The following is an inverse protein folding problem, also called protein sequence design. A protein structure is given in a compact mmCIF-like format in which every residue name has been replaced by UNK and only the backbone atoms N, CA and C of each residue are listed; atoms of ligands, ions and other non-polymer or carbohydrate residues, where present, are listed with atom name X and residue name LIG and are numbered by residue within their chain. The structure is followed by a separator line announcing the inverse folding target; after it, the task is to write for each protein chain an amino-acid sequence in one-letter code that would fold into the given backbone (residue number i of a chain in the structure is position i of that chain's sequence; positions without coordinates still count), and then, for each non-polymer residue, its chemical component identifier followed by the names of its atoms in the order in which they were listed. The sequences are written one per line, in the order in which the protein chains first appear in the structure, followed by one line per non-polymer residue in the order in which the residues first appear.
data_IF_261913872841
#
_entry.id   IF_261913872841
#
_cell.length_a   1.000
_cell.length_b   1.000
_cell.length_c   1.000
_cell.angle_alpha   90.00
_cell.angle_beta   90.00
_cell.angle_gamma   90.00
#
_symmetry.space_group_name_H-M   'P 1'
#
loop_
_entity.id
_entity.type
_entity.pdbx_description
1 polymer ?
#
# COMPACT_ATOMS: atom_id res chain seq x y z
N UNK A 1 15.91 30.76 4.12
CA UNK A 1 15.91 32.01 4.94
C UNK A 1 16.68 32.58 4.26
N UNK A 2 16.06 34.11 4.24
CA UNK A 2 17.31 35.02 3.53
C UNK A 2 18.30 36.13 4.83
N UNK A 3 18.80 36.29 4.36
CA UNK A 3 19.65 37.46 5.30
C UNK A 3 20.84 36.98 6.47
N UNK A 4 21.34 35.63 6.42
CA UNK A 4 21.96 34.66 7.54
C UNK A 4 21.17 33.85 8.63
N UNK A 5 19.41 33.85 8.23
CA UNK A 5 18.84 33.53 8.95
C UNK A 5 19.04 31.88 9.20
N UNK A 6 18.08 31.26 10.41
CA UNK A 6 18.70 29.91 10.08
C UNK A 6 17.70 29.00 9.53
N UNK A 7 17.75 27.67 9.31
CA UNK A 7 16.19 26.69 8.91
C UNK A 7 15.64 26.87 9.86
N UNK A 8 14.30 26.57 9.72
CA UNK A 8 13.23 26.06 10.85
C UNK A 8 13.57 25.49 11.35
N UNK A 9 13.61 24.67 12.35
CA UNK A 9 13.53 23.33 13.12
C UNK A 9 12.63 22.22 12.92
N UNK A 10 12.49 21.33 12.88
CA UNK A 10 11.20 20.43 13.59
C UNK A 10 10.74 20.00 12.23
N UNK A 11 9.29 19.35 12.16
CA UNK A 11 8.93 18.53 11.42
C UNK A 11 8.32 19.36 10.21
N UNK A 12 8.42 19.08 8.65
CA UNK A 12 8.13 20.25 7.79
C UNK A 12 6.45 19.71 7.84
N UNK A 13 6.00 18.51 7.86
CA UNK A 13 4.64 18.40 7.49
C UNK A 13 3.91 17.76 9.05
N UNK A 14 2.56 17.52 9.43
CA UNK A 14 2.04 16.62 10.06
C UNK A 14 1.06 16.22 8.79
N UNK A 15 0.50 15.09 9.98
CA UNK A 15 -0.44 14.20 9.52
C UNK A 15 -1.51 13.80 10.44
N UNK A 16 -2.88 13.92 10.12
CA UNK A 16 -3.81 13.01 10.68
C UNK A 16 -5.05 12.36 10.33
N UNK A 17 -4.92 11.03 10.66
CA UNK A 17 -6.03 10.31 10.27
C UNK A 17 -7.38 11.17 10.02
N UNK A 18 -8.28 11.09 8.79
CA UNK A 18 -10.06 11.35 8.69
C UNK A 18 -10.42 10.50 8.70
N UNK A 19 -11.90 10.49 8.60
CA UNK A 19 -12.74 9.57 8.58
C UNK A 19 -12.53 8.04 9.29
N UNK A 20 -12.46 8.49 10.57
CA UNK A 20 -11.56 6.98 11.73
C UNK A 20 -12.82 6.41 12.22
N UNK A 21 -14.34 6.58 11.75
CA UNK A 21 -15.26 5.26 11.89
C UNK A 21 -14.97 4.45 11.43
N UNK A 22 -14.94 2.98 11.98
CA UNK A 22 -14.82 1.98 11.17
C UNK A 22 -15.62 1.53 9.52
N UNK A 23 -14.83 0.85 8.93
CA UNK A 23 -15.72 0.66 7.55
C UNK A 23 -16.65 -0.44 7.95
N UNK A 24 -18.22 -0.54 7.66
CA UNK A 24 -18.95 -1.64 7.80
C UNK A 24 -17.93 -3.40 7.55
N UNK A 25 -19.11 -3.58 8.55
CA UNK A 25 -18.48 -4.88 8.38
C UNK A 25 -18.63 -5.88 7.17
N UNK A 26 -17.63 -6.46 6.49
CA UNK A 26 -17.35 -7.40 5.15
C UNK A 26 -17.43 -6.29 4.32
N UNK A 27 -17.09 -5.03 4.57
CA UNK A 27 -16.04 -4.17 3.14
C UNK A 27 -14.45 -4.96 2.83
N UNK A 28 -14.10 -4.74 1.88
CA UNK A 28 -12.96 -5.50 1.54
C UNK A 28 -11.98 -4.32 1.22
N UNK A 29 -10.83 -5.05 2.41
CA UNK A 29 -9.73 -4.09 2.90
C UNK A 29 -9.24 -3.11 1.59
N UNK A 30 -8.55 -2.07 1.81
CA UNK A 30 -8.40 -1.15 0.76
C UNK A 30 -7.42 -1.76 0.51
N UNK A 31 -6.37 -2.02 0.91
CA UNK A 31 -5.20 -2.70 -0.07
C UNK A 31 -6.46 -3.83 -1.36
N UNK A 32 -6.77 -4.67 -0.21
CA UNK A 32 -7.06 -6.01 -1.55
C UNK A 32 -7.80 -4.85 -2.45
N UNK A 33 -8.76 -4.18 -2.22
CA UNK A 33 -9.47 -3.27 -3.26
C UNK A 33 -8.57 -2.70 -4.14
N UNK A 34 -7.29 -1.97 -4.03
CA UNK A 34 -6.37 -2.04 -4.87
C UNK A 34 -5.55 -2.76 -5.82
N UNK A 35 -5.61 -3.97 -5.11
CA UNK A 35 -4.87 -5.37 -5.89
C UNK A 35 -6.19 -6.08 -7.07
N UNK A 36 -7.29 -5.79 -6.18
CA UNK A 36 -8.36 -6.23 -7.15
C UNK A 36 -8.64 -5.19 -8.49
N UNK A 37 -8.29 -3.60 -8.10
CA UNK A 37 -8.44 -3.34 -9.83
C UNK A 37 -7.39 -4.03 -10.80
N UNK A 38 -6.52 -4.98 -10.41
CA UNK A 38 -5.67 -5.22 -11.33
C UNK A 38 -6.14 -6.85 -12.27
N UNK A 39 -7.17 -7.11 -11.38
CA UNK A 39 -7.87 -8.39 -11.86
C UNK A 39 -8.25 -8.55 -12.95
N UNK A 40 -7.91 -9.77 -13.50
CA UNK A 40 -7.63 -9.90 -15.61
C UNK A 40 -6.55 -9.69 -16.00
N UNK A 41 -5.50 -8.55 -15.57
CA UNK A 41 -4.66 -7.93 -15.82
C UNK A 41 -3.12 -8.96 -15.79
N UNK A 42 -3.18 -9.78 -16.28
CA UNK A 42 -1.90 -11.08 -16.91
C UNK A 42 -0.46 -10.57 -17.02
N UNK A 43 -0.30 -9.10 -17.60
CA UNK A 43 1.23 -8.86 -17.39
C UNK A 43 1.63 -9.45 -18.37
N UNK A 44 1.66 -10.19 -19.66
CA UNK A 44 2.03 -10.73 -20.15
C UNK A 44 3.01 -12.04 -19.68
N UNK A 45 2.94 -12.18 -18.51
CA UNK A 45 3.51 -12.72 -17.70
C UNK A 45 3.08 -14.38 -17.61
N UNK A 46 4.27 -15.22 -18.01
CA UNK A 46 4.50 -16.58 -18.72
C UNK A 46 3.62 -17.56 -17.39
N UNK A 47 2.60 -17.86 -17.92
CA UNK A 47 2.21 -19.15 -16.75
C UNK A 47 0.79 -18.45 -15.86
N UNK A 48 0.85 -17.21 -16.25
CA UNK A 48 -0.33 -16.37 -15.63
C UNK A 48 -2.15 -16.82 -16.34
N UNK A 49 -2.98 -17.02 -15.27
CA UNK A 49 -4.53 -17.34 -16.46
C UNK A 49 -4.81 -15.81 -16.96
N UNK A 50 -5.69 -15.61 -17.44
CA UNK A 50 -6.10 -14.68 -18.07
C UNK A 50 -7.20 -13.90 -17.40
N UNK A 51 -7.64 -14.85 -16.49
CA UNK A 51 -8.52 -14.33 -15.83
C UNK A 51 -7.60 -14.07 -14.38
N UNK A 52 -6.39 -13.98 -13.91
CA UNK A 52 -5.46 -13.64 -13.04
C UNK A 52 -6.86 -12.90 -11.95
N UNK A 53 -6.35 -13.78 -10.52
CA UNK A 53 -6.78 -12.70 -9.17
C UNK A 53 -5.64 -11.99 -8.31
N UNK A 54 -5.52 -11.09 -8.27
CA UNK A 54 -4.44 -10.51 -7.39
C UNK A 54 -4.84 -10.70 -5.80
N UNK A 55 -3.99 -10.36 -5.15
CA UNK A 55 -4.72 -10.82 -3.43
C UNK A 55 -3.46 -9.91 -2.88
N UNK A 56 -3.59 -9.17 -1.73
CA UNK A 56 -2.65 -8.51 -0.80
C UNK A 56 -1.47 -9.44 -0.70
N UNK A 57 0.00 -8.99 -0.75
CA UNK A 57 1.09 -9.46 -0.49
C UNK A 57 1.61 -8.91 0.85
N UNK A 58 1.86 -8.94 2.21
CA UNK A 58 2.21 -8.58 3.15
C UNK A 58 3.79 -9.06 3.85
N UNK A 59 3.19 -10.51 3.65
CA UNK A 59 4.60 -10.98 4.21
C UNK A 59 6.13 -11.28 3.61
N UNK A 60 7.22 -11.17 3.96
CA UNK A 60 8.50 -11.15 3.35
C UNK A 60 8.68 -9.79 2.46
N UNK A 61 7.81 -8.86 2.77
CA UNK A 61 8.19 -7.10 2.21
C UNK A 61 8.66 -6.62 3.29
N UNK A 62 10.10 -6.24 3.55
CA UNK A 62 10.77 -5.32 3.93
C UNK A 62 9.67 -4.28 4.47
N UNK A 63 10.18 -3.64 5.64
CA UNK A 63 9.23 -2.64 6.62
C UNK A 63 9.05 -0.55 5.48
N UNK A 64 10.39 -0.60 4.68
CA UNK A 64 10.79 0.35 3.51
C UNK A 64 9.83 -0.02 2.33
N UNK A 65 9.30 -0.75 1.65
CA UNK A 65 8.83 -0.66 0.94
C UNK A 65 7.03 -1.22 1.09
N UNK A 66 6.85 -1.42 1.92
CA UNK A 66 5.11 -1.78 2.73
C UNK A 66 4.45 -1.03 2.32
N UNK A 67 4.65 0.03 1.62
CA UNK A 67 3.37 1.27 1.33
C UNK A 67 3.77 1.57 -0.73
N UNK A 68 4.78 0.13 -1.06
CA UNK A 68 4.43 -0.21 -2.39
C UNK A 68 2.89 -1.28 -2.67
N UNK A 69 2.50 -0.96 -3.54
CA UNK A 69 1.39 -2.44 -3.66
C UNK A 69 2.11 -3.37 -4.70
N UNK A 70 2.44 -4.46 -3.55
CA UNK A 70 2.69 -6.13 -3.56
C UNK A 70 1.54 -6.77 -3.52
N UNK A 71 1.23 -7.16 -4.84
CA UNK A 71 0.10 -8.41 -4.97
C UNK A 71 0.73 -9.73 -5.58
N UNK A 72 0.25 -10.89 -4.84
CA UNK A 72 0.12 -12.66 -5.30
C UNK A 72 -0.92 -12.63 -6.24
N UNK A 73 -0.48 -13.69 -6.61
CA UNK A 73 -1.56 -14.49 -7.65
C UNK A 73 -2.48 -15.46 -6.79
N UNK A 74 -3.60 -15.17 -7.17
CA UNK A 74 -4.38 -15.94 -6.09
C UNK A 74 -4.08 -17.90 -6.65
N UNK A 75 -3.77 -18.61 -5.41
CA UNK A 75 -3.61 -20.15 -5.11
C UNK A 75 -1.95 -20.15 -5.71
N UNK A 76 -1.38 -19.09 -5.83
CA UNK A 76 -0.11 -19.16 -5.50
C UNK A 76 1.14 -18.31 -4.88
N UNK A 77 2.48 -18.69 -4.64
CA UNK A 77 3.20 -18.29 -4.44
C UNK A 77 3.60 -16.44 -4.46
N UNK A 78 3.94 -16.98 -5.54
CA UNK A 78 4.19 -15.69 -7.14
C UNK A 78 3.36 -14.36 -6.49
N UNK A 79 4.26 -13.36 -6.82
CA UNK A 79 3.81 -11.69 -6.40
C UNK A 79 4.93 -10.94 -6.84
N UNK A 80 4.25 -9.35 -7.27
CA UNK A 80 4.66 -8.76 -8.31
C UNK A 80 4.50 -7.01 -7.20
N UNK A 81 5.14 -6.18 -7.56
CA UNK A 81 4.78 -4.79 -7.58
C UNK A 81 4.53 -4.38 -8.49
N UNK A 82 3.12 -4.35 -8.14
CA UNK A 82 1.43 -3.78 -9.41
C UNK A 82 1.83 -1.98 -8.90
N UNK A 83 2.39 -1.52 -8.47
CA UNK A 83 2.30 -0.22 -8.25
C UNK A 83 3.52 -0.08 -7.21
N UNK A 84 4.05 1.65 -7.43
CA UNK A 84 5.13 1.83 -6.52
C UNK A 84 4.31 2.73 -5.66
N UNK A 85 2.85 3.04 -5.05
CA UNK A 85 2.45 3.99 -3.88
C UNK A 85 1.30 3.07 -3.74
N UNK A 86 0.22 2.40 -2.83
CA UNK A 86 -0.43 2.68 -1.89
C UNK A 86 -1.20 4.08 -2.48
N UNK A 87 -2.71 3.54 -1.76
CA UNK A 87 -3.32 5.32 -1.39
C UNK A 87 -2.67 5.63 -0.06
N UNK A 88 -2.71 6.40 0.38
CA UNK A 88 -2.71 7.26 1.82
C UNK A 88 -3.88 6.85 2.50
N UNK A 89 -3.36 6.56 3.77
CA UNK A 89 -4.52 5.97 4.67
C UNK A 89 -4.64 4.14 4.80
N UNK A 90 -4.06 3.53 3.58
CA UNK A 90 -3.45 2.52 3.46
C UNK A 90 -3.00 1.52 4.66
N UNK A 91 -3.47 0.32 5.36
CA UNK A 91 -2.29 0.23 6.41
C UNK A 91 -1.30 -0.51 6.03
N UNK A 92 -0.50 -0.49 6.66
CA UNK A 92 0.69 -0.99 6.10
C UNK A 92 1.13 -2.27 6.22
N UNK A 93 0.63 -3.41 7.30
CA UNK A 93 0.21 -4.81 7.58
C UNK A 93 -0.60 -4.56 8.44
N UNK A 94 -0.73 -6.25 8.53
CA UNK A 94 -1.81 -6.66 9.57
C UNK A 94 -1.65 -6.40 10.82
N UNK A 95 -0.71 -6.70 11.38
CA UNK A 95 0.35 -6.28 12.94
C UNK A 95 0.39 -4.67 13.47
N UNK A 96 0.16 -4.23 12.43
CA UNK A 96 0.48 -2.87 12.98
C UNK A 96 -0.54 -1.54 12.93
N UNK A 97 -0.84 -0.77 13.67
CA UNK A 97 -1.66 0.26 13.56
C UNK A 97 -0.99 1.88 12.20
N UNK A 98 0.54 1.82 11.78
CA UNK A 98 0.78 1.90 10.75
C UNK A 98 -0.02 2.36 9.69
N UNK A 99 -0.41 3.37 9.12
CA UNK A 99 -0.50 3.64 7.61
C UNK A 99 0.71 4.27 6.89
N UNK A 100 0.01 3.88 5.57
CA UNK A 100 0.86 4.69 4.39
C UNK A 100 0.61 6.30 4.56
N UNK A 101 1.41 7.08 4.38
CA UNK A 101 1.43 8.31 3.71
C UNK A 101 2.59 8.77 3.37
N UNK A 102 2.41 9.22 1.59
CA UNK A 102 3.22 9.80 0.72
C UNK A 102 4.41 8.52 0.72
N UNK A 103 3.78 7.25 1.30
CA UNK A 103 4.94 6.32 0.56
C UNK A 103 5.80 5.50 1.40
N UNK A 104 5.15 5.91 2.82
CA UNK A 104 5.71 5.44 4.06
C UNK A 104 4.98 5.38 4.95
N UNK A 105 5.74 4.26 5.66
CA UNK A 105 4.73 3.77 7.06
C UNK A 105 4.65 4.75 8.30
N UNK A 106 4.04 4.83 8.71
CA UNK A 106 3.65 6.46 9.38
C UNK A 106 2.49 5.36 10.68
#
# INVERSE_FOLDING_TARGET
PRNGGKYCVGRRMKFRSCNTDSCPKGKQDFREKQCSDFDGKHFNINGLSPNVRWLPKYSGIAIKDRCKLYCRVAGTTNFYQLKDRVADGTPCGTETNDICVQGLCR
#
